data_IF_401376684083
#
_entry.id   IF_401376684083
#
_cell.length_a   1.000
_cell.length_b   1.000
_cell.length_c   1.000
_cell.angle_alpha   90.00
_cell.angle_beta   90.00
_cell.angle_gamma   90.00
#
_symmetry.space_group_name_H-M   'P 1'
#
loop_
_entity.id
_entity.type
_entity.pdbx_description
1 polymer ?
#
# COMPACT_ATOMS: atom_id res chain seq x y z
N UNK A 1 1.91 17.62 38.53
CA UNK A 1 1.64 17.59 36.67
C UNK A 1 2.37 16.49 35.83
N UNK A 2 3.62 16.93 35.73
CA UNK A 2 4.79 16.00 34.51
C UNK A 2 4.45 14.93 35.17
N UNK A 3 4.74 14.18 36.23
CA UNK A 3 5.25 13.21 37.00
C UNK A 3 3.49 12.02 36.64
N UNK A 4 2.42 12.99 36.63
CA UNK A 4 1.12 12.22 36.58
C UNK A 4 0.58 12.02 35.63
N UNK A 5 1.57 12.76 33.97
CA UNK A 5 1.34 12.40 33.23
C UNK A 5 1.54 10.47 32.56
N UNK A 6 2.88 10.46 32.64
CA UNK A 6 3.93 9.43 32.47
C UNK A 6 3.05 8.05 33.31
N UNK A 7 2.34 8.63 34.48
CA UNK A 7 1.46 7.45 35.37
C UNK A 7 -0.04 7.09 34.35
N UNK A 8 -0.61 8.15 33.93
CA UNK A 8 -1.81 7.80 33.57
C UNK A 8 -1.59 7.60 31.50
N UNK A 9 -0.30 7.60 31.07
CA UNK A 9 0.21 7.32 29.62
C UNK A 9 0.76 5.30 29.72
N UNK A 10 1.05 5.24 31.31
CA UNK A 10 1.58 3.36 31.39
C UNK A 10 0.38 3.19 31.45
N UNK A 11 -0.34 3.79 32.40
CA UNK A 11 -1.96 3.12 32.59
C UNK A 11 -2.99 2.94 31.88
N UNK A 12 -2.72 3.74 30.43
CA UNK A 12 -3.69 3.66 29.44
C UNK A 12 -3.31 2.48 28.49
N UNK A 13 -1.90 2.64 28.22
CA UNK A 13 -1.52 1.62 27.31
C UNK A 13 -1.00 0.01 27.77
N UNK A 14 -1.22 -0.14 29.27
CA UNK A 14 0.06 -1.16 29.61
C UNK A 14 -1.55 -1.73 30.91
N UNK A 15 -1.84 -0.79 31.68
CA UNK A 15 -2.54 -1.01 32.46
C UNK A 15 -1.87 -0.47 33.80
N UNK A 16 -2.65 -0.73 35.36
CA UNK A 16 -1.83 -0.27 36.18
C UNK A 16 -0.60 -0.57 36.97
N UNK A 17 0.48 0.55 37.44
CA UNK A 17 1.44 1.05 37.48
C UNK A 17 1.62 -0.32 38.87
N UNK A 18 2.90 -0.95 38.51
CA UNK A 18 2.92 -2.49 39.54
C UNK A 18 2.70 -4.04 38.71
N UNK A 19 2.07 -3.78 37.38
CA UNK A 19 2.23 -5.12 36.80
C UNK A 19 3.53 -6.33 36.89
N UNK A 20 3.64 -7.16 38.02
CA UNK A 20 4.74 -8.13 38.07
C UNK A 20 4.14 -9.06 36.99
N UNK A 21 4.31 -9.04 36.02
CA UNK A 21 3.78 -9.95 34.64
C UNK A 21 5.38 -10.32 33.83
N UNK A 22 6.40 -11.19 34.38
CA UNK A 22 7.45 -11.54 33.89
C UNK A 22 7.85 -11.16 32.28
N UNK A 23 6.63 -11.67 31.50
CA UNK A 23 7.42 -10.97 29.75
C UNK A 23 6.91 -9.58 30.27
N UNK A 24 6.63 -9.11 30.54
CA UNK A 24 6.18 -7.27 30.82
C UNK A 24 7.79 -7.00 31.04
N UNK A 25 8.17 -7.53 32.33
CA UNK A 25 9.54 -7.24 32.90
C UNK A 25 10.63 -7.07 31.59
N UNK A 26 10.81 -8.53 30.95
CA UNK A 26 11.31 -8.59 29.51
C UNK A 26 11.17 -7.86 28.36
N UNK A 27 9.90 -7.70 28.56
CA UNK A 27 9.57 -6.11 27.58
C UNK A 27 10.39 -5.11 27.81
N UNK A 28 10.29 -4.64 29.10
CA UNK A 28 11.12 -2.97 29.28
C UNK A 28 12.42 -3.37 29.15
N UNK A 29 12.85 -4.29 29.72
CA UNK A 29 14.36 -4.51 29.58
C UNK A 29 14.79 -4.50 27.92
N UNK A 30 13.88 -5.05 27.42
CA UNK A 30 14.37 -5.01 25.87
C UNK A 30 14.15 -3.44 25.13
N UNK A 31 13.40 -2.79 25.83
CA UNK A 31 13.26 -1.49 25.24
C UNK A 31 14.50 -0.56 25.81
N UNK A 32 15.25 -0.81 26.95
CA UNK A 32 16.00 -0.40 27.33
C UNK A 32 17.65 -1.31 26.93
N UNK A 33 17.46 -2.08 26.13
CA UNK A 33 18.91 -2.63 25.45
C UNK A 33 19.35 -1.74 24.52
N UNK A 34 20.96 -1.40 24.94
CA UNK A 34 21.43 -0.96 24.01
C UNK A 34 21.51 -0.53 22.48
N UNK A 35 21.01 0.23 21.88
CA UNK A 35 21.01 0.06 20.05
C UNK A 35 22.68 -0.04 19.98
N UNK A 36 23.22 -0.36 18.58
CA UNK A 36 24.55 -0.61 18.35
C UNK A 36 25.39 1.26 18.23
N UNK A 37 24.80 2.25 18.81
CA UNK A 37 25.51 3.35 19.34
C UNK A 37 24.72 3.57 20.37
N UNK A 38 25.76 3.70 21.52
CA UNK A 38 24.59 4.56 22.93
C UNK A 38 23.78 4.89 23.24
N UNK A 39 22.46 4.92 22.15
CA UNK A 39 20.84 5.49 21.99
C UNK A 39 20.53 3.61 22.82
N UNK A 40 19.47 4.37 23.40
CA UNK A 40 18.62 3.50 24.10
C UNK A 40 17.17 3.64 23.28
N UNK A 41 16.26 2.84 23.13
CA UNK A 41 14.68 3.25 22.99
C UNK A 41 13.91 4.54 23.12
N UNK A 42 14.42 4.01 25.07
CA UNK A 42 14.46 5.19 25.82
C UNK A 42 14.71 6.83 25.46
N UNK A 43 15.84 6.75 24.85
CA UNK A 43 16.41 7.89 24.59
C UNK A 43 16.04 8.55 23.15
N UNK A 44 15.82 7.10 22.94
CA UNK A 44 14.84 7.83 20.95
C UNK A 44 13.62 8.37 21.20
N UNK A 45 12.62 7.76 22.03
CA UNK A 45 11.55 8.51 22.62
C UNK A 45 11.62 9.92 23.51
N UNK A 46 12.26 9.73 24.22
CA UNK A 46 12.61 11.47 24.98
C UNK A 46 12.88 12.32 23.63
N UNK A 47 14.02 12.02 22.77
CA UNK A 47 14.27 12.74 22.00
C UNK A 47 12.79 13.02 20.51
N UNK A 48 12.29 12.56 20.64
CA UNK A 48 10.86 12.74 19.34
C UNK A 48 10.60 13.91 20.12
N UNK A 49 10.33 14.76 18.26
CA UNK A 49 9.73 16.35 18.70
C UNK A 49 8.35 15.83 18.96
N UNK A 50 8.05 16.53 20.55
CA UNK A 50 7.09 16.47 21.30
C UNK A 50 6.77 15.19 22.45
N UNK A 51 8.31 14.75 22.61
CA UNK A 51 8.33 13.91 23.43
C UNK A 51 7.73 12.71 23.78
N UNK A 52 6.96 12.09 24.49
CA UNK A 52 6.65 10.17 24.34
C UNK A 52 5.27 10.62 24.19
N UNK A 53 4.52 11.69 24.78
CA UNK A 53 3.48 11.68 24.18
C UNK A 53 2.83 12.31 23.12
N UNK A 54 3.38 12.96 22.34
CA UNK A 54 3.38 13.16 20.76
C UNK A 54 3.72 11.53 19.58
N UNK A 55 5.20 10.90 20.61
CA UNK A 55 5.33 9.79 19.79
C UNK A 55 4.16 8.98 20.02
N UNK A 56 3.56 8.34 21.22
CA UNK A 56 2.23 7.65 21.49
C UNK A 56 1.31 8.35 20.58
N UNK A 57 0.38 8.83 20.53
CA UNK A 57 -0.07 9.98 19.49
C UNK A 57 0.13 9.47 18.10
N UNK A 58 1.35 9.57 17.46
CA UNK A 58 1.47 9.70 16.65
C UNK A 58 1.67 7.91 16.06
N UNK A 59 1.90 6.97 16.92
CA UNK A 59 2.20 5.80 16.53
C UNK A 59 0.85 5.12 16.34
N UNK A 60 -0.57 5.97 17.58
CA UNK A 60 -1.56 5.57 17.08
C UNK A 60 -2.48 5.97 15.91
N UNK A 61 -2.09 7.44 15.68
CA UNK A 61 -2.70 7.83 14.27
C UNK A 61 -1.94 6.91 12.99
N UNK A 62 -0.90 6.37 13.05
CA UNK A 62 -0.16 5.98 12.34
C UNK A 62 -0.93 4.31 11.77
N UNK A 63 -1.86 3.86 12.79
CA UNK A 63 -2.35 2.70 12.54
C UNK A 63 -3.31 2.57 11.07
N UNK A 64 -3.13 1.98 10.24
CA UNK A 64 -4.71 1.73 9.45
C UNK A 64 -5.67 1.21 9.73
N UNK A 65 -6.75 1.45 9.49
CA UNK A 65 -7.97 0.59 10.30
C UNK A 65 -9.17 0.82 9.07
N UNK A 66 -9.07 1.83 8.57
CA UNK A 66 -9.69 1.77 7.12
C UNK A 66 -9.38 2.72 6.38
N UNK A 67 -10.44 2.83 5.31
CA UNK A 67 -9.77 3.56 3.87
C UNK A 67 -9.32 5.24 4.43
N UNK A 68 -10.16 5.68 5.10
CA UNK A 68 -10.19 7.04 5.68
C UNK A 68 -9.01 7.65 6.19
N UNK A 69 -8.15 6.58 6.88
CA UNK A 69 -6.79 6.41 7.69
C UNK A 69 -6.11 6.82 6.61
N UNK A 70 -5.79 6.82 5.32
CA UNK A 70 -5.02 7.02 4.30
C UNK A 70 -4.90 7.82 3.99
N UNK A 71 -4.36 9.32 4.25
CA UNK A 71 -3.53 10.48 3.30
C UNK A 71 -3.33 10.25 1.96
N UNK A 72 -4.43 10.07 1.03
CA UNK A 72 -4.24 9.23 0.13
C UNK A 72 -5.03 10.47 -1.00
N UNK A 73 -4.33 10.86 -2.24
CA UNK A 73 -5.28 11.51 -3.19
C UNK A 73 -4.85 10.57 -4.34
N UNK A 74 -6.12 10.15 -5.22
CA UNK A 74 -6.48 9.11 -6.56
C UNK A 74 -6.61 10.36 -7.55
N UNK A 75 -5.69 10.05 -8.53
CA UNK A 75 -5.81 11.07 -9.87
C UNK A 75 -5.79 10.75 -11.08
N UNK A 76 -6.50 11.28 -11.48
CA UNK A 76 -7.07 10.90 -12.99
C UNK A 76 -6.44 11.92 -14.24
N UNK A 77 -5.11 11.23 -14.66
CA UNK A 77 -4.39 12.10 -15.42
C UNK A 77 -4.77 11.67 -17.18
N UNK A 78 -5.72 11.01 -17.13
CA UNK A 78 -5.98 10.19 -18.54
C UNK A 78 -7.00 11.53 -19.28
N UNK A 79 -6.36 11.35 -20.85
CA UNK A 79 -6.74 12.37 -21.62
C UNK A 79 -8.14 12.15 -22.41
N UNK A 80 -8.49 12.98 -23.39
CA UNK A 80 -9.86 12.52 -23.90
C UNK A 80 -10.00 11.38 -24.32
N UNK A 81 -9.01 10.58 -25.63
CA UNK A 81 -9.36 9.33 -25.82
C UNK A 81 -9.40 8.41 -25.64
N UNK A 82 -8.21 8.24 -24.30
CA UNK A 82 -8.27 6.90 -23.05
C UNK A 82 -8.96 7.42 -22.23
N UNK A 83 -9.72 8.60 -22.20
CA UNK A 83 -11.09 8.35 -20.95
C UNK A 83 -11.94 7.55 -21.67
N UNK A 84 -12.68 7.86 -22.96
CA UNK A 84 -13.50 7.90 -23.40
C UNK A 84 -13.07 6.18 -23.60
N UNK A 85 -12.16 5.40 -23.72
CA UNK A 85 -11.90 3.93 -24.16
C UNK A 85 -12.08 3.72 -22.78
N UNK A 86 -11.27 4.26 -21.85
CA UNK A 86 -11.38 3.95 -19.97
C UNK A 86 -13.05 3.33 -20.09
N UNK A 87 -13.45 4.62 -20.54
CA UNK A 87 -15.30 4.13 -19.78
C UNK A 87 -15.95 3.53 -20.70
N UNK A 88 -16.01 3.10 -21.93
CA UNK A 88 -16.22 1.78 -22.72
C UNK A 88 -15.82 0.81 -22.23
N UNK A 89 -14.65 0.62 -21.95
CA UNK A 89 -13.87 -1.32 -21.22
C UNK A 89 -14.52 -0.94 -20.06
N UNK A 90 -14.82 -0.42 -18.84
CA UNK A 90 -15.64 -0.69 -17.68
C UNK A 90 -17.24 -1.11 -17.80
N UNK A 91 -17.30 -0.60 -19.08
CA UNK A 91 -19.12 -0.85 -19.69
C UNK A 91 -19.04 -2.06 -20.07
N UNK A 92 -18.42 -2.77 -20.79
CA UNK A 92 -17.77 -3.47 -21.78
C UNK A 92 -17.08 -5.02 -20.60
N UNK A 93 -17.03 -4.37 -19.39
CA UNK A 93 -16.40 -5.29 -18.46
C UNK A 93 -17.87 -6.25 -17.58
N UNK A 94 -18.66 -5.35 -17.43
CA UNK A 94 -20.00 -5.50 -17.05
C UNK A 94 -20.01 -4.55 -15.23
N UNK A 95 -21.18 -5.33 -14.83
CA UNK A 95 -21.57 -4.60 -13.75
C UNK A 95 -20.38 -4.44 -12.56
N UNK A 96 -19.67 -5.05 -12.39
CA UNK A 96 -18.82 -4.55 -11.32
C UNK A 96 -17.59 -3.60 -12.02
N UNK A 97 -17.89 -2.62 -12.87
CA UNK A 97 -17.05 -1.50 -13.49
C UNK A 97 -17.71 -0.70 -13.99
N UNK A 98 -19.20 -1.01 -14.36
CA UNK A 98 -19.96 -0.24 -15.36
C UNK A 98 -20.08 1.45 -14.61
N UNK A 99 -20.09 1.93 -15.06
CA UNK A 99 -20.56 3.62 -14.15
C UNK A 99 -19.42 4.19 -13.17
N UNK A 100 -18.32 3.24 -12.88
CA UNK A 100 -17.54 3.23 -11.84
C UNK A 100 -16.35 4.13 -12.29
N UNK A 101 -15.98 5.06 -11.35
CA UNK A 101 -14.48 6.13 -11.71
C UNK A 101 -13.27 5.12 -11.33
N UNK A 102 -12.34 5.62 -11.44
CA UNK A 102 -11.14 4.63 -11.64
C UNK A 102 -11.03 5.27 -9.96
N UNK A 103 -11.17 6.29 -9.03
CA UNK A 103 -11.20 6.19 -8.07
C UNK A 103 -11.46 5.42 -6.97
N UNK A 104 -13.15 5.06 -7.35
CA UNK A 104 -14.44 3.85 -6.37
C UNK A 104 -13.40 2.79 -6.93
N UNK A 105 -13.13 2.08 -8.20
CA UNK A 105 -12.15 1.03 -8.26
C UNK A 105 -10.94 0.49 -7.67
N UNK A 106 -10.41 1.39 -7.31
CA UNK A 106 -9.27 1.91 -6.72
C UNK A 106 -9.60 1.44 -5.17
N UNK A 107 -10.34 2.79 -4.45
CA UNK A 107 -11.05 2.27 -3.12
C UNK A 107 -11.52 0.80 -2.73
N UNK A 108 -12.35 0.14 -3.82
CA UNK A 108 -13.16 -1.00 -3.75
C UNK A 108 -12.21 -1.95 -3.44
N UNK A 109 -10.74 -1.88 -4.40
CA UNK A 109 -9.31 -2.42 -4.27
C UNK A 109 -9.24 -3.03 -3.19
N UNK A 110 -8.92 -1.04 -2.29
CA UNK A 110 -8.29 -2.16 -1.09
C UNK A 110 -8.53 -2.21 0.06
N UNK A 111 -10.02 -1.78 -0.24
CA UNK A 111 -11.23 -2.39 1.05
C UNK A 111 -11.71 -4.11 0.82
N UNK A 112 -11.31 -4.32 -0.54
CA UNK A 112 -11.91 -6.40 -0.19
C UNK A 112 -10.56 -6.69 0.59
N UNK A 113 -11.15 -7.36 0.49
CA UNK A 113 -10.45 -8.82 1.55
C UNK A 113 -9.41 -10.17 0.99
N UNK A 114 -8.62 -11.08 1.06
CA UNK A 114 -8.19 -12.61 0.84
C UNK A 114 -7.63 -11.89 -0.66
N UNK A 115 -6.84 -13.06 -1.08
CA UNK A 115 -5.98 -13.18 -2.66
C UNK A 115 -7.30 -13.25 -3.70
N UNK A 116 -7.12 -12.21 -4.71
CA UNK A 116 -8.26 -12.56 -5.55
C UNK A 116 -8.52 -13.20 -6.71
N UNK A 117 -7.21 -13.89 -6.45
CA UNK A 117 -6.77 -15.58 -7.10
C UNK A 117 -6.40 -16.42 -6.58
N UNK A 118 -6.75 -17.42 -5.65
CA UNK A 118 -6.00 -18.04 -4.84
C UNK A 118 -5.28 -18.62 -5.40
N UNK A 119 -5.42 -19.45 -6.10
CA UNK A 119 -4.51 -20.40 -7.07
C UNK A 119 -3.60 -20.02 -8.01
N UNK A 120 -3.46 -18.71 -8.50
CA UNK A 120 -2.89 -17.87 -9.42
C UNK A 120 -1.61 -17.48 -8.10
N UNK A 121 -2.44 -17.02 -6.96
CA UNK A 121 -1.53 -16.23 -6.45
C UNK A 121 -0.36 -17.73 -6.07
N UNK A 122 -0.89 -18.64 -4.74
CA UNK A 122 -0.42 -19.64 -4.64
C UNK A 122 0.95 -19.79 -5.69
N UNK A 123 1.02 -20.26 -6.99
CA UNK A 123 1.90 -20.33 -7.67
C UNK A 123 3.10 -19.27 -7.76
N UNK A 124 3.09 -17.68 -7.24
CA UNK A 124 3.85 -16.59 -6.91
C UNK A 124 4.41 -16.25 -5.62
N UNK A 125 3.67 -16.20 -4.60
CA UNK A 125 3.30 -16.32 -3.30
C UNK A 125 4.92 -16.12 -2.68
N UNK A 126 5.91 -17.23 -3.01
CA UNK A 126 7.26 -17.37 -2.18
C UNK A 126 7.91 -16.82 -3.34
N UNK A 127 7.69 -15.61 -4.11
CA UNK A 127 8.47 -14.61 -4.91
C UNK A 127 8.25 -13.16 -4.18
N UNK A 128 7.67 -13.15 -3.06
CA UNK A 128 7.52 -12.23 -2.45
C UNK A 128 8.48 -11.64 -1.40
N UNK A 129 8.75 -10.66 -0.86
CA UNK A 129 9.68 -10.19 -0.06
C UNK A 129 9.04 -10.86 1.53
N UNK A 130 10.17 -11.76 1.76
CA UNK A 130 9.49 -12.84 3.13
C UNK A 130 8.74 -12.11 4.53
N UNK A 131 9.24 -10.57 4.60
CA UNK A 131 8.82 -9.40 5.62
C UNK A 131 7.58 -9.34 5.66
N UNK A 132 7.17 -9.19 4.64
CA UNK A 132 5.20 -9.23 3.99
C UNK A 132 4.82 -10.68 4.70
N UNK A 133 3.91 -10.26 5.58
CA UNK A 133 3.19 -10.90 6.63
C UNK A 133 2.01 -11.49 5.63
N UNK A 134 2.15 -12.57 4.42
CA UNK A 134 0.77 -12.87 4.00
C UNK A 134 -0.01 -13.56 4.56
N UNK A 135 0.15 -14.02 5.76
CA UNK A 135 -1.25 -15.04 6.67
C UNK A 135 -1.95 -13.50 6.79
N UNK A 136 -1.96 -12.86 6.58
CA UNK A 136 -2.82 -11.19 7.14
C UNK A 136 -3.27 -11.14 5.77
N UNK A 137 -3.54 -11.63 4.37
CA UNK A 137 -3.69 -11.46 3.36
C UNK A 137 -5.32 -11.43 3.23
N UNK A 138 -5.92 -11.83 4.23
CA UNK A 138 -7.49 -11.73 4.44
C UNK A 138 -8.24 -10.39 5.56
N UNK A 139 -7.06 -9.44 6.29
CA UNK A 139 -7.31 -8.94 6.85
C UNK A 139 -7.58 -7.57 6.02
N UNK A 140 -8.79 -6.94 6.40
CA UNK A 140 -9.61 -5.49 6.03
C UNK A 140 -8.63 -4.56 5.21
N UNK A 141 -7.31 -4.66 6.42
CA UNK A 141 -6.19 -3.61 6.42
C UNK A 141 -5.50 -3.77 5.16
N UNK A 142 -4.95 -4.62 4.88
CA UNK A 142 -4.14 -5.40 4.45
C UNK A 142 -3.38 -4.80 3.23
N UNK A 143 -4.40 -4.81 2.16
CA UNK A 143 -3.92 -3.93 0.84
C UNK A 143 -3.67 -2.55 1.09
N UNK A 144 -4.27 -1.93 2.19
CA UNK A 144 -3.94 -0.67 2.65
C UNK A 144 -2.71 -0.60 3.03
N UNK A 145 -2.16 -1.40 4.22
CA UNK A 145 -0.77 -1.74 4.47
C UNK A 145 0.11 -1.95 3.81
N UNK A 146 -0.11 -2.47 2.48
CA UNK A 146 0.62 -2.80 1.22
C UNK A 146 0.75 -1.77 0.40
N UNK A 147 0.00 -1.03 0.03
CA UNK A 147 -0.09 0.09 -0.55
C UNK A 147 0.87 1.24 -0.09
N UNK A 148 0.61 1.15 1.19
CA UNK A 148 1.21 2.40 2.08
C UNK A 148 2.68 2.28 2.18
N UNK A 149 3.28 0.66 2.21
CA UNK A 149 4.64 0.21 2.38
C UNK A 149 5.18 0.30 1.02
N UNK A 150 4.34 -0.21 -0.31
CA UNK A 150 5.06 0.08 -1.87
C UNK A 150 5.19 1.23 -2.01
N UNK A 151 4.37 2.50 -1.60
CA UNK A 151 4.23 3.25 -2.31
C UNK A 151 5.30 4.57 -1.26
N UNK A 152 5.32 4.18 -0.18
CA UNK A 152 6.19 5.36 1.16
C UNK A 152 7.39 4.42 1.25
N UNK A 153 7.50 3.32 1.50
CA UNK A 153 8.68 2.68 2.30
C UNK A 153 8.43 2.34 3.60
N UNK A 154 7.41 2.43 4.06
CA UNK A 154 6.45 2.34 5.24
C UNK A 154 5.55 1.82 5.58
N UNK A 155 5.15 0.52 6.23
CA UNK A 155 3.84 0.16 6.41
C UNK A 155 2.79 0.80 7.53
N UNK A 156 2.87 1.94 7.72
CA UNK A 156 1.93 2.74 8.23
C UNK A 156 1.67 4.07 7.75
N UNK A 157 0.74 4.55 7.87
CA UNK A 157 0.27 5.92 7.45
C UNK A 157 1.29 7.01 8.60
N UNK A 158 1.87 7.72 7.13
CA UNK A 158 2.39 9.46 7.70
C UNK A 158 1.82 9.65 7.45
N UNK A 159 1.11 10.63 8.46
CA UNK A 159 -0.14 11.62 8.88
C UNK A 159 0.33 12.97 8.42
N UNK A 160 1.73 13.25 8.66
CA UNK A 160 2.38 14.28 8.24
C UNK A 160 2.98 14.33 6.66
N UNK A 161 3.04 15.43 6.16
CA UNK A 161 3.70 15.66 4.85
C UNK A 161 2.50 15.85 3.73
N UNK A 162 3.24 15.09 2.61
CA UNK A 162 2.52 14.97 1.33
C UNK A 162 1.69 13.24 1.37
N UNK A 163 0.44 13.80 0.88
CA UNK A 163 -0.60 12.67 0.55
C UNK A 163 0.56 11.18 -0.14
N UNK A 164 0.22 10.25 -0.19
CA UNK A 164 -0.13 9.23 -1.65
C UNK A 164 -0.52 9.32 -2.57
N UNK A 165 0.15 9.71 -3.82
CA UNK A 165 -0.70 9.82 -5.16
C UNK A 165 -0.80 8.63 -5.78
N UNK A 166 -1.70 8.64 -6.04
CA UNK A 166 -2.23 7.13 -6.80
C UNK A 166 -2.51 8.06 -8.56
N UNK A 167 -2.04 7.71 -9.65
CA UNK A 167 -2.29 8.31 -10.69
C UNK A 167 -2.66 7.48 -12.17
N UNK A 168 -3.44 7.53 -12.17
CA UNK A 168 -4.30 6.73 -13.70
C UNK A 168 -3.37 7.65 -14.96
N UNK A 169 -2.18 7.06 -15.76
CA UNK A 169 -1.87 7.53 -16.56
C UNK A 169 -1.74 6.78 -17.99
N UNK A 170 -1.75 8.31 -19.32
CA UNK A 170 -1.34 7.19 -20.48
C UNK A 170 -0.04 6.97 -20.39
N UNK A 171 -0.02 6.49 -21.57
CA UNK A 171 1.06 5.88 -22.00
C UNK A 171 2.23 6.54 -22.35
N UNK A 172 1.92 7.86 -22.98
CA UNK A 172 2.71 9.18 -23.22
C UNK A 172 3.07 9.98 -21.93
N UNK A 173 2.94 9.63 -20.53
CA UNK A 173 2.98 10.17 -19.35
C UNK A 173 4.37 10.76 -18.76
N UNK A 174 4.89 11.40 -19.37
CA UNK A 174 6.85 11.97 -19.20
C UNK A 174 7.22 11.38 -17.84
N UNK A 175 5.95 11.45 -16.63
CA UNK A 175 6.58 11.11 -15.42
C UNK A 175 6.51 9.69 -14.62
N UNK A 176 5.90 8.93 -16.17
CA UNK A 176 5.55 7.08 -15.31
C UNK A 176 7.48 6.83 -15.63
N UNK A 177 7.99 7.07 -16.55
CA UNK A 177 9.75 6.47 -16.15
C UNK A 177 10.35 8.15 -15.98
N UNK A 178 11.64 7.89 -15.92
CA UNK A 178 12.95 8.14 -16.22
C UNK A 178 12.71 8.92 -17.86
N UNK A 179 13.26 10.04 -18.42
CA UNK A 179 13.42 10.78 -19.77
C UNK A 179 14.24 9.91 -20.44
N UNK A 180 15.33 9.83 -19.44
CA UNK A 180 16.23 9.12 -20.00
C UNK A 180 16.35 7.50 -20.37
N UNK A 181 15.19 6.95 -20.14
CA UNK A 181 14.86 5.18 -20.39
C UNK A 181 14.45 5.50 -21.70
N UNK A 182 14.82 4.18 -22.88
CA UNK A 182 15.01 4.28 -23.73
C UNK A 182 13.44 3.92 -24.26
N UNK A 183 12.85 4.72 -25.31
CA UNK A 183 11.38 4.37 -25.42
C UNK A 183 10.88 2.74 -25.92
N UNK A 184 11.38 2.10 -26.57
CA UNK A 184 11.35 0.59 -26.35
C UNK A 184 11.17 -0.23 -25.26
N UNK A 185 12.04 -0.05 -24.32
CA UNK A 185 11.53 -0.29 -22.90
C UNK A 185 10.47 0.07 -22.10
N UNK A 186 10.07 1.43 -22.31
CA UNK A 186 8.93 2.52 -21.98
C UNK A 186 8.06 1.02 -22.27
N UNK A 187 7.73 1.14 -23.49
CA UNK A 187 6.71 0.19 -24.38
C UNK A 187 6.92 -1.08 -23.90
N UNK A 188 7.71 -1.78 -23.46
CA UNK A 188 8.00 -2.94 -23.08
C UNK A 188 7.60 -3.15 -21.55
N UNK A 189 7.59 -2.13 -20.77
CA UNK A 189 6.91 -1.99 -19.49
C UNK A 189 5.57 -1.58 -19.01
N UNK A 190 5.07 -0.90 -20.03
CA UNK A 190 3.73 -0.65 -20.47
C UNK A 190 2.90 -1.90 -20.79
N UNK A 191 3.18 -2.40 -21.96
CA UNK A 191 2.61 -3.35 -22.22
C UNK A 191 1.99 -4.94 -21.60
N UNK A 192 3.82 -5.14 -20.36
CA UNK A 192 4.04 -5.53 -19.55
C UNK A 192 2.97 -5.29 -17.82
N UNK A 193 2.12 -3.92 -17.97
CA UNK A 193 1.68 -3.55 -17.24
C UNK A 193 2.08 -3.07 -16.21
N UNK A 194 3.30 -2.84 -16.03
CA UNK A 194 4.32 -2.57 -14.61
C UNK A 194 3.87 -1.53 -13.90
N UNK A 195 3.55 -1.05 -12.95
CA UNK A 195 3.47 0.17 -12.30
C UNK A 195 4.96 0.83 -11.81
N UNK A 196 4.57 2.08 -11.46
CA UNK A 196 5.54 3.00 -11.72
C UNK A 196 5.53 3.56 -9.76
N UNK A 197 6.56 2.85 -9.38
CA UNK A 197 6.52 3.10 -7.64
C UNK A 197 7.50 4.05 -7.45
N UNK A 198 7.35 5.64 -6.79
CA UNK A 198 8.49 6.15 -6.87
C UNK A 198 8.54 6.79 -5.29
N UNK A 199 8.98 5.92 -4.20
CA UNK A 199 8.50 6.11 -3.08
C UNK A 199 9.30 7.35 -2.28
N UNK A 200 10.48 7.48 -2.79
CA UNK A 200 10.68 9.41 -2.35
C UNK A 200 9.77 10.46 -2.42
N UNK A 201 8.85 10.17 -3.51
CA UNK A 201 7.64 11.23 -3.95
C UNK A 201 6.35 10.72 -3.71
N UNK A 202 6.60 9.95 -2.71
CA UNK A 202 5.03 9.53 -2.64
C UNK A 202 4.19 8.68 -3.76
N UNK A 203 4.47 7.99 -4.60
CA UNK A 203 3.68 8.33 -5.83
C UNK A 203 3.95 6.80 -6.49
N UNK A 204 2.70 6.21 -6.88
CA UNK A 204 2.52 4.71 -7.92
C UNK A 204 1.53 5.69 -9.00
N UNK A 205 2.01 5.42 -10.39
CA UNK A 205 1.59 4.96 -11.44
C UNK A 205 0.81 3.95 -12.24
N UNK A 206 -0.41 4.11 -12.50
CA UNK A 206 -1.15 2.98 -13.22
C UNK A 206 -1.20 3.30 -14.97
N UNK A 207 -0.72 2.42 -15.60
CA UNK A 207 -0.97 2.60 -17.39
C UNK A 207 -2.19 2.44 -17.17
N UNK A 208 -2.90 3.30 -17.95
CA UNK A 208 -4.34 3.08 -18.19
C UNK A 208 -4.22 1.94 -19.38
N UNK A 209 -3.78 2.02 -20.20
CA UNK A 209 -3.56 1.13 -21.77
C UNK A 209 -3.52 -0.36 -20.84
N UNK A 210 -2.95 -0.97 -19.98
CA UNK A 210 -2.78 -1.95 -19.32
C UNK A 210 -4.53 -2.25 -18.84
N UNK A 211 -4.90 -1.68 -17.89
CA UNK A 211 -6.07 -1.84 -17.10
C UNK A 211 -7.30 -1.64 -18.35
N UNK A 212 -7.23 -0.67 -19.51
CA UNK A 212 -8.26 -1.07 -20.50
C UNK A 212 -8.12 -2.55 -21.15
N UNK A 213 -6.53 -3.27 -20.82
CA UNK A 213 -6.71 -4.29 -21.89
C UNK A 213 -6.89 -5.86 -20.90
N UNK A 214 -7.08 -5.67 -19.63
CA UNK A 214 -7.29 -6.41 -18.72
C UNK A 214 -8.88 -6.24 -18.41
N UNK A 215 -9.76 -5.03 -18.58
CA UNK A 215 -11.29 -4.65 -18.77
C UNK A 215 -11.83 -5.79 -19.76
N UNK A 216 -11.35 -5.39 -20.91
CA UNK A 216 -11.74 -6.13 -22.19
C UNK A 216 -11.27 -7.54 -22.58
N UNK A 217 -10.30 -7.99 -21.53
CA UNK A 217 -9.77 -9.39 -21.89
C UNK A 217 -11.12 -9.99 -21.88
N UNK A 218 -11.00 -11.67 -22.25
CA UNK A 218 -11.84 -12.76 -22.50
C UNK A 218 -11.96 -13.50 -21.36
N UNK A 219 -12.65 -13.66 -20.33
CA UNK A 219 -12.44 -14.20 -19.21
C UNK A 219 -14.16 -15.57 -19.67
N UNK A 220 -12.92 -16.74 -19.54
CA UNK A 220 -14.38 -17.96 -19.87
C UNK A 220 -13.69 -19.06 -18.96
N UNK A 221 -15.12 -19.34 -18.51
CA UNK A 221 -14.71 -20.15 -17.15
C UNK A 221 -14.47 -21.33 -17.34
N UNK A 222 -13.26 -21.63 -18.47
CA UNK A 222 -12.60 -23.17 -18.80
C UNK A 222 -10.99 -22.68 -18.86
N UNK A 223 -10.79 -21.76 -19.07
CA UNK A 223 -9.56 -21.78 -19.42
C UNK A 223 -8.55 -20.84 -19.22
N UNK A 224 -9.62 -19.63 -18.71
CA UNK A 224 -8.81 -18.13 -18.34
C UNK A 224 -8.66 -18.17 -16.83
N UNK A 225 -7.39 -18.55 -16.62
CA UNK A 225 -6.61 -18.07 -15.07
C UNK A 225 -7.31 -17.33 -14.13
N UNK A 226 -8.42 -16.36 -14.57
CA UNK A 226 -9.23 -15.41 -13.73
C UNK A 226 -10.43 -15.56 -14.26
N UNK A 227 -11.17 -16.08 -12.82
CA UNK A 227 -12.68 -16.23 -13.27
C UNK A 227 -13.90 -15.00 -13.19
N UNK A 228 -13.07 -13.63 -13.75
CA UNK A 228 -13.64 -12.97 -14.62
C UNK A 228 -13.07 -11.01 -14.22
N UNK A 229 -13.17 -9.77 -14.58
CA UNK A 229 -12.09 -8.96 -15.00
C UNK A 229 -12.28 -8.12 -13.78
N UNK A 230 -12.63 -8.12 -12.68
CA UNK A 230 -12.86 -7.79 -11.81
C UNK A 230 -11.33 -8.62 -10.76
N UNK A 231 -11.97 -9.72 -10.67
CA UNK A 231 -10.44 -10.66 -10.31
C UNK A 231 -9.15 -10.71 -10.59
N UNK A 232 -9.13 -10.37 -12.13
CA UNK A 232 -7.90 -10.30 -12.91
C UNK A 232 -7.50 -8.68 -12.62
N UNK A 233 -7.61 -7.38 -12.85
CA UNK A 233 -7.67 -6.10 -12.34
C UNK A 233 -7.09 -6.48 -10.71
N UNK A 234 -7.71 -6.67 -9.95
CA UNK A 234 -7.58 -6.70 -8.47
C UNK A 234 -6.00 -8.28 -7.96
N UNK A 235 -6.15 -9.03 -8.35
CA UNK A 235 -5.36 -9.48 -8.59
C UNK A 235 -3.82 -9.06 -9.11
N UNK A 236 -3.53 -8.37 -10.02
CA UNK A 236 -3.11 -7.38 -10.66
C UNK A 236 -2.37 -6.43 -9.56
N UNK A 237 -3.26 -5.24 -9.42
CA UNK A 237 -2.57 -4.27 -8.47
C UNK A 237 -2.53 -4.82 -7.07
N UNK A 238 -2.97 -5.98 -6.77
CA UNK A 238 -2.13 -6.69 -5.53
C UNK A 238 -0.43 -7.00 -5.84
N UNK A 239 -0.66 -8.09 -6.58
CA UNK A 239 1.00 -8.36 -7.42
C UNK A 239 1.55 -7.18 -7.30
N UNK A 240 1.49 -6.29 -8.09
CA UNK A 240 2.52 -5.10 -8.58
C UNK A 240 2.83 -4.23 -7.17
N UNK A 241 2.38 -4.04 -6.02
CA UNK A 241 2.22 -3.65 -4.81
C UNK A 241 2.98 -4.53 -3.99
N UNK A 242 2.96 -5.76 -4.00
CA UNK A 242 3.50 -6.82 -2.99
C UNK A 242 5.11 -6.92 -3.95
N UNK A 243 5.03 -7.08 -5.30
CA UNK A 243 6.26 -6.94 -6.00
C UNK A 243 6.95 -5.63 -5.96
N UNK A 244 6.81 -4.86 -5.43
CA UNK A 244 7.25 -3.48 -5.34
C UNK A 244 8.15 -3.34 -4.04
N UNK A 245 7.38 -3.74 -3.18
CA UNK A 245 7.86 -4.08 -1.15
C UNK A 245 9.24 -5.07 -2.17
N UNK A 246 10.91 -4.26 -1.69
CA UNK A 246 12.14 -5.16 -0.96
C UNK A 246 12.24 -5.21 -2.47
N UNK A 247 11.57 -4.84 -4.14
CA UNK A 247 12.28 -4.51 -5.32
C UNK A 247 12.81 -3.43 -5.36
N UNK A 248 14.24 -3.14 -5.19
CA UNK A 248 14.04 -1.25 -5.66
C UNK A 248 14.08 -1.34 -7.36
N UNK A 249 12.72 -1.50 -7.54
CA UNK A 249 11.97 -1.33 -8.94
C UNK A 249 12.33 0.19 -9.12
N UNK A 250 13.77 1.14 -9.37
CA UNK A 250 14.22 2.32 -9.69
C UNK A 250 14.01 1.94 -11.41
N UNK A 251 13.29 2.73 -11.41
CA UNK A 251 12.53 3.06 -13.00
C UNK A 251 12.78 4.99 -13.42
#
# INVERSE_FOLDING_TARGET
>A
HRVLAYEMLHNAIIGPIGVTNAYFQLFLEGFRLPCSSTLDICDLVRNFHGGAEEFIQTAEISVIRSFDDLNIRILDAVNGPFRDDFTSACAEAGPDFADKSFETIFQEFLEATGAPCPSVFDEIKDRFNPEINLERIDSSTFRMEILCWSVSGASRVIAEGEPLRIVLVTDEDSTYMSSSTPRARRAEYLAAGICSFKTCSRSLRIPVSYLIKLLRDAYSDMDSSFPNARSAVHHWLLVQMLEAIGSYTVL
#
